data_IF_239787979960
#
_entry.id   IF_239787979960
#
_cell.length_a   1.000
_cell.length_b   1.000
_cell.length_c   1.000
_cell.angle_alpha   90.00
_cell.angle_beta   90.00
_cell.angle_gamma   90.00
#
_symmetry.space_group_name_H-M   'P 1'
#
loop_
_entity.id
_entity.type
_entity.pdbx_description
1 polymer ?
#
# COMPACT_ATOMS: atom_id res chain seq x y z
N UNK A 1 -17.15 -86.41 -0.62
CA UNK A 1 -15.90 -87.09 -0.96
C UNK A 1 -14.96 -86.18 -2.06
N UNK A 2 -13.72 -86.07 -1.98
CA UNK A 2 -12.49 -85.81 -3.21
C UNK A 2 -12.75 -84.55 -4.18
N UNK A 3 -11.90 -83.77 -3.62
CA UNK A 3 -10.90 -83.20 -4.63
C UNK A 3 -10.42 -82.94 -6.17
N UNK A 4 -9.72 -81.51 -6.44
CA UNK A 4 -8.67 -81.22 -7.27
C UNK A 4 -9.95 -81.13 -8.66
N UNK A 5 -9.58 -79.81 -8.75
CA UNK A 5 -8.49 -78.61 -9.74
C UNK A 5 -9.11 -77.45 -10.24
N UNK A 6 -7.91 -76.41 -10.16
CA UNK A 6 -7.97 -75.64 -11.36
C UNK A 6 -6.50 -74.61 -10.95
N UNK A 7 -6.28 -74.67 -12.71
CA UNK A 7 -4.50 -74.06 -11.78
C UNK A 7 -4.36 -72.87 -12.02
N UNK A 8 -3.15 -72.50 -11.75
CA UNK A 8 -2.29 -71.49 -12.23
C UNK A 8 -2.65 -69.90 -13.22
N UNK A 9 -2.54 -68.78 -12.91
CA UNK A 9 -2.08 -68.16 -13.82
C UNK A 9 -0.22 -67.37 -12.98
N UNK A 10 0.40 -67.09 -14.20
CA UNK A 10 1.98 -66.51 -13.70
C UNK A 10 2.05 -64.78 -13.78
N UNK A 11 2.59 -64.35 -12.49
CA UNK A 11 3.24 -62.80 -12.59
C UNK A 11 4.71 -62.51 -12.79
N UNK A 12 5.07 -62.72 -13.54
CA UNK A 12 6.68 -62.35 -13.75
C UNK A 12 6.70 -60.77 -14.81
N UNK A 13 7.43 -59.59 -14.29
CA UNK A 13 8.65 -59.04 -14.38
C UNK A 13 8.43 -57.19 -14.14
N UNK A 14 10.03 -57.11 -13.84
CA UNK A 14 10.72 -55.41 -14.12
C UNK A 14 10.18 -54.72 -13.07
N UNK A 15 11.99 -54.89 -12.55
CA UNK A 15 13.11 -53.70 -12.06
C UNK A 15 12.91 -52.25 -11.97
N UNK A 16 13.59 -51.81 -11.13
CA UNK A 16 14.39 -50.71 -10.49
C UNK A 16 13.91 -49.28 -11.25
N UNK A 17 13.56 -48.41 -9.92
CA UNK A 17 14.83 -47.48 -9.76
C UNK A 17 14.82 -47.20 -8.05
N UNK A 18 16.18 -46.54 -8.47
CA UNK A 18 17.46 -46.15 -7.05
C UNK A 18 17.32 -44.89 -6.29
N UNK A 19 16.46 -44.37 -5.54
CA UNK A 19 16.28 -43.65 -4.56
C UNK A 19 17.57 -43.05 -3.70
N UNK A 20 18.54 -42.72 -3.65
CA UNK A 20 19.21 -42.75 -2.93
C UNK A 20 18.51 -41.42 -1.75
N UNK A 21 17.66 -41.84 -0.85
CA UNK A 21 17.18 -40.58 0.77
C UNK A 21 18.78 -40.62 1.36
N UNK A 22 19.08 -39.59 1.49
CA UNK A 22 20.17 -38.99 2.34
C UNK A 22 19.15 -39.07 3.87
N UNK A 23 19.66 -39.99 4.55
CA UNK A 23 19.60 -40.01 5.67
C UNK A 23 19.32 -38.95 6.81
N UNK A 24 18.68 -37.86 7.03
CA UNK A 24 19.09 -37.11 7.69
C UNK A 24 19.39 -37.43 9.49
N UNK A 25 20.32 -37.57 9.84
CA UNK A 25 20.51 -38.19 11.06
C UNK A 25 20.49 -37.13 12.39
N UNK A 26 20.22 -37.46 13.87
CA UNK A 26 20.48 -36.90 14.48
C UNK A 26 20.94 -35.71 14.58
N UNK A 27 22.38 -36.54 13.90
CA UNK A 27 24.10 -35.28 14.31
C UNK A 27 23.80 -34.09 13.06
N UNK A 28 22.75 -34.02 12.31
CA UNK A 28 22.86 -32.69 11.20
C UNK A 28 22.08 -32.43 12.06
N UNK A 29 20.52 -32.78 13.03
CA UNK A 29 20.41 -31.95 13.03
C UNK A 29 20.60 -31.29 14.47
N UNK A 30 21.19 -31.68 15.14
CA UNK A 30 22.50 -30.72 16.41
C UNK A 30 23.51 -29.92 15.53
N UNK A 31 23.70 -30.42 14.25
CA UNK A 31 25.09 -29.27 13.67
C UNK A 31 24.15 -28.34 13.17
N UNK A 32 23.05 -28.47 12.36
CA UNK A 32 22.07 -27.11 11.97
C UNK A 32 21.54 -25.92 13.11
N UNK A 33 20.90 -27.01 14.70
CA UNK A 33 20.86 -26.17 15.73
C UNK A 33 22.07 -25.43 16.20
N UNK A 34 23.11 -25.97 16.18
CA UNK A 34 24.21 -25.31 16.39
C UNK A 34 25.11 -24.10 15.44
N UNK A 35 24.52 -24.35 14.38
CA UNK A 35 25.27 -23.14 13.60
C UNK A 35 24.26 -22.16 13.36
N UNK A 36 23.10 -22.22 13.62
CA UNK A 36 21.65 -21.30 13.90
C UNK A 36 22.31 -20.51 15.13
N UNK A 37 22.68 -20.99 16.23
CA UNK A 37 23.01 -20.46 17.29
C UNK A 37 24.24 -20.08 17.49
N UNK A 38 25.07 -20.28 16.18
CA UNK A 38 26.43 -19.72 16.22
C UNK A 38 26.20 -18.25 15.24
N UNK A 39 25.25 -18.80 15.12
CA UNK A 39 24.82 -17.31 14.00
C UNK A 39 24.30 -16.30 14.34
N UNK A 40 23.15 -16.55 15.50
CA UNK A 40 22.52 -15.46 15.93
C UNK A 40 23.66 -14.54 17.34
N UNK A 41 24.42 -15.63 17.85
CA UNK A 41 25.74 -14.94 18.64
C UNK A 41 26.73 -14.21 17.69
N UNK A 42 27.37 -14.67 16.29
CA UNK A 42 27.96 -14.14 16.00
C UNK A 42 27.66 -13.02 15.16
N UNK A 43 25.98 -12.65 14.84
CA UNK A 43 25.32 -11.29 14.76
C UNK A 43 25.42 -10.31 15.60
N UNK A 44 24.76 -10.48 16.91
CA UNK A 44 25.00 -9.77 18.22
C UNK A 44 26.61 -9.39 18.35
N UNK A 45 27.46 -10.21 18.33
CA UNK A 45 28.46 -9.76 18.67
C UNK A 45 28.77 -8.65 17.57
N UNK A 46 28.64 -8.57 15.95
CA UNK A 46 28.37 -7.21 15.37
C UNK A 46 28.17 -5.98 15.74
N UNK A 47 26.90 -6.43 15.98
CA UNK A 47 25.53 -5.36 16.35
C UNK A 47 26.49 -4.42 17.65
N UNK A 48 26.92 -5.36 18.76
CA UNK A 48 27.94 -4.50 19.58
C UNK A 48 29.13 -4.09 19.47
N UNK A 49 29.57 -4.06 18.50
CA UNK A 49 30.86 -3.21 18.01
C UNK A 49 30.59 -2.36 16.99
N UNK A 50 29.68 -1.90 16.50
CA UNK A 50 29.29 -0.77 15.79
C UNK A 50 28.57 0.35 16.82
N UNK A 51 29.41 0.96 17.79
CA UNK A 51 28.93 1.84 18.53
C UNK A 51 27.54 2.55 18.69
N UNK A 52 26.68 3.65 19.85
CA UNK A 52 25.86 3.68 19.26
C UNK A 52 26.20 5.59 18.83
N UNK A 53 25.08 5.06 17.70
CA UNK A 53 24.90 7.01 17.16
C UNK A 53 24.50 7.65 17.66
N UNK A 54 25.42 8.59 18.58
CA UNK A 54 24.95 9.43 19.23
C UNK A 54 24.56 10.69 18.09
N UNK A 55 23.35 10.64 18.18
CA UNK A 55 22.60 11.88 17.58
C UNK A 55 22.50 13.39 18.07
N UNK A 56 23.24 14.43 17.61
CA UNK A 56 23.01 15.75 18.44
C UNK A 56 21.33 16.25 17.76
N UNK A 57 20.67 16.49 18.52
CA UNK A 57 19.82 17.04 18.57
C UNK A 57 19.68 18.38 18.41
N UNK A 58 19.87 18.87 16.62
CA UNK A 58 19.69 20.37 16.19
C UNK A 58 18.73 20.50 15.77
N UNK A 59 17.76 21.42 16.54
CA UNK A 59 16.91 22.35 16.14
C UNK A 59 17.12 23.36 15.02
N UNK A 60 16.83 22.82 13.77
CA UNK A 60 17.06 23.94 12.60
C UNK A 60 16.12 24.10 11.52
N UNK A 61 14.60 24.35 12.07
CA UNK A 61 13.57 24.76 11.20
C UNK A 61 14.04 25.97 10.87
N UNK A 62 14.33 26.24 9.61
CA UNK A 62 14.34 27.61 8.85
C UNK A 62 13.44 27.19 7.74
N UNK A 63 12.82 28.57 8.06
CA UNK A 63 11.56 29.18 7.41
C UNK A 63 11.97 29.39 5.67
N UNK A 64 11.85 28.44 4.73
CA UNK A 64 12.35 28.51 3.83
C UNK A 64 11.24 28.13 2.22
N UNK A 65 10.60 29.86 2.07
CA UNK A 65 10.13 30.00 0.96
C UNK A 65 10.18 28.91 -0.37
N UNK A 66 9.05 28.33 -0.49
CA UNK A 66 9.24 28.06 -2.30
C UNK A 66 9.07 28.78 -3.41
N UNK A 67 10.80 28.98 -3.47
CA UNK A 67 10.67 28.99 -4.96
C UNK A 67 11.09 28.28 -6.17
N UNK A 68 10.18 28.10 -6.94
CA UNK A 68 9.77 27.60 -8.04
C UNK A 68 11.25 27.12 -8.56
N UNK A 69 12.09 26.46 -8.87
CA UNK A 69 13.43 26.18 -9.80
C UNK A 69 12.72 25.73 -11.25
N UNK A 70 13.64 26.28 -12.08
CA UNK A 70 13.00 26.17 -13.74
C UNK A 70 12.83 24.78 -14.13
N UNK A 71 13.57 23.51 -13.55
CA UNK A 71 13.98 22.74 -13.69
C UNK A 71 13.46 21.52 -13.27
N UNK A 72 12.47 21.68 -12.22
CA UNK A 72 11.54 20.33 -11.68
C UNK A 72 12.12 19.57 -10.99
N UNK A 73 13.35 20.04 -9.95
CA UNK A 73 14.17 19.82 -8.75
C UNK A 73 13.43 20.11 -7.22
N UNK A 74 12.70 19.20 -7.08
CA UNK A 74 12.44 19.89 -5.32
C UNK A 74 13.50 19.40 -4.91
N UNK A 75 14.27 20.89 -4.35
CA UNK A 75 15.45 21.07 -3.05
C UNK A 75 14.98 20.68 -1.61
N UNK A 76 15.13 19.31 -1.71
CA UNK A 76 14.71 19.20 0.29
C UNK A 76 16.15 19.99 0.36
N UNK A 77 16.07 20.92 1.44
CA UNK A 77 16.87 21.45 2.51
C UNK A 77 17.66 20.61 3.30
N UNK A 78 19.06 20.59 2.76
CA UNK A 78 19.70 19.92 3.38
C UNK A 78 19.90 18.81 4.16
N UNK A 79 18.85 17.49 4.18
CA UNK A 79 18.75 16.63 5.20
C UNK A 79 20.04 15.28 4.99
N UNK A 80 20.63 14.79 5.89
CA UNK A 80 21.79 14.52 5.86
C UNK A 80 21.34 12.86 4.97
N UNK A 81 21.96 12.74 3.62
CA UNK A 81 21.87 11.09 3.15
C UNK A 81 21.25 11.41 2.03
N UNK A 82 20.46 12.40 1.21
CA UNK A 82 19.71 12.02 0.15
C UNK A 82 19.98 13.38 -1.19
N UNK A 83 21.01 14.00 -0.60
CA UNK A 83 21.81 14.52 -1.84
C UNK A 83 20.28 16.20 -2.19
N UNK A 84 21.16 17.18 -3.05
CA UNK A 84 20.53 18.44 -3.09
C UNK A 84 19.63 18.15 -4.48
N UNK A 85 19.37 17.26 -4.87
CA UNK A 85 18.27 16.91 -5.74
C UNK A 85 17.43 15.46 -5.83
N UNK A 86 16.75 15.63 -6.07
CA UNK A 86 15.81 14.17 -6.07
C UNK A 86 15.30 14.14 -7.50
N UNK A 87 16.44 12.91 -8.45
CA UNK A 87 15.99 12.72 -9.67
C UNK A 87 15.07 11.65 -9.71
N UNK A 88 13.92 11.71 -9.44
CA UNK A 88 12.78 10.52 -9.40
C UNK A 88 11.78 10.53 -11.32
N UNK A 89 11.64 9.20 -11.28
CA UNK A 89 11.18 8.91 -12.15
C UNK A 89 9.85 8.02 -12.54
N UNK A 90 8.55 8.52 -12.16
CA UNK A 90 7.39 7.26 -12.15
C UNK A 90 6.95 7.21 -13.61
N UNK A 91 6.74 5.86 -13.71
CA UNK A 91 6.05 5.13 -15.42
C UNK A 91 4.86 5.43 -14.59
N UNK A 92 3.58 5.73 -14.97
CA UNK A 92 1.99 5.69 -15.08
C UNK A 92 1.81 4.62 -15.98
N UNK A 93 1.42 3.49 -15.42
CA UNK A 93 0.59 2.78 -16.36
C UNK A 93 -0.65 3.48 -17.36
N UNK A 94 -0.47 2.94 -18.77
CA UNK A 94 -1.86 3.68 -19.75
C UNK A 94 -2.80 2.31 -19.29
N UNK A 95 -3.98 2.87 -19.54
CA UNK A 95 -5.14 2.22 -19.10
C UNK A 95 -5.62 1.39 -19.82
N UNK A 96 -5.55 1.28 -21.41
CA UNK A 96 -4.90 0.45 -22.33
C UNK A 96 -3.70 -0.72 -22.62
N UNK A 97 -2.72 -0.59 -21.75
CA UNK A 97 -1.97 -1.05 -21.24
C UNK A 97 -1.73 -2.26 -21.09
N UNK A 98 -2.61 -2.33 -20.46
CA UNK A 98 -2.72 -3.89 -19.51
C UNK A 98 -4.38 -4.42 -19.26
N UNK A 99 -4.66 -5.21 -19.85
CA UNK A 99 -5.82 -6.03 -19.66
C UNK A 99 -6.33 -6.18 -18.98
N UNK A 100 -7.84 -5.46 -18.68
CA UNK A 100 -8.08 -5.48 -17.12
C UNK A 100 -7.86 -4.32 -15.76
N UNK A 101 -7.64 -3.65 -16.64
CA UNK A 101 -6.91 -1.78 -15.79
C UNK A 101 -8.35 -1.39 -16.04
N UNK A 102 -8.60 -1.10 -17.29
CA UNK A 102 -10.09 -0.20 -17.56
C UNK A 102 -11.11 -0.39 -16.84
N UNK A 103 -11.21 -2.52 -16.26
CA UNK A 103 -12.35 -2.46 -15.53
C UNK A 103 -12.29 -1.85 -14.04
N UNK A 104 -11.17 -2.19 -13.48
CA UNK A 104 -10.80 -1.93 -12.04
C UNK A 104 -11.14 0.06 -12.22
N UNK A 105 -10.73 0.51 -13.63
CA UNK A 105 -10.82 2.04 -13.63
C UNK A 105 -12.53 2.03 -13.84
N UNK A 106 -13.34 1.67 -14.65
CA UNK A 106 -14.70 2.13 -15.25
C UNK A 106 -15.63 0.88 -15.17
N UNK A 107 -15.32 -0.27 -14.59
CA UNK A 107 -16.25 -1.32 -14.50
C UNK A 107 -16.55 -2.38 -15.43
N UNK A 108 -17.63 -3.09 -15.29
CA UNK A 108 -17.80 -4.28 -16.11
C UNK A 108 -18.60 -3.47 -18.19
N UNK A 109 -19.25 -2.74 -17.84
CA UNK A 109 -19.80 -1.74 -18.76
C UNK A 109 -19.16 -0.56 -19.49
N UNK A 110 -18.09 0.05 -18.55
CA UNK A 110 -17.58 1.12 -18.45
C UNK A 110 -18.12 2.32 -18.71
N UNK A 111 -19.75 1.91 -17.76
CA UNK A 111 -20.33 3.09 -17.25
C UNK A 111 -20.12 3.93 -16.24
N UNK A 112 -18.83 3.52 -15.07
CA UNK A 112 -18.79 4.38 -14.45
C UNK A 112 -17.44 5.18 -14.96
N UNK A 113 -17.35 6.55 -15.29
CA UNK A 113 -16.83 7.71 -15.44
C UNK A 113 -15.66 7.82 -14.71
N UNK A 114 -14.68 8.46 -14.80
CA UNK A 114 -13.71 8.64 -13.78
C UNK A 114 -14.22 10.58 -13.35
N UNK A 115 -14.85 10.91 -14.02
CA UNK A 115 -15.31 11.95 -12.92
C UNK A 115 -16.56 12.15 -12.22
N UNK A 116 -17.06 11.11 -12.02
CA UNK A 116 -18.17 10.08 -11.18
C UNK A 116 -17.53 9.86 -9.94
N UNK A 117 -15.86 9.54 -10.30
CA UNK A 117 -15.02 8.85 -9.02
C UNK A 117 -14.42 10.25 -8.37
N UNK A 118 -14.21 11.56 -8.77
CA UNK A 118 -13.60 12.39 -8.58
C UNK A 118 -14.04 12.74 -6.81
N UNK A 119 -15.31 12.50 -6.38
CA UNK A 119 -15.68 13.05 -5.26
C UNK A 119 -15.80 12.40 -3.88
N UNK A 120 -15.46 12.86 -2.99
CA UNK A 120 -15.78 11.82 -1.75
C UNK A 120 -14.34 11.28 -1.29
N UNK A 121 -14.37 10.55 -0.49
CA UNK A 121 -12.72 9.81 -0.35
C UNK A 121 -12.34 8.53 -1.22
N UNK A 122 -12.92 8.28 -2.17
CA UNK A 122 -12.41 7.52 -3.35
C UNK A 122 -11.54 8.24 -4.03
N UNK A 123 -11.72 9.91 -4.29
CA UNK A 123 -11.96 10.81 -5.36
C UNK A 123 -10.11 10.54 -4.96
N UNK A 124 -9.37 10.74 -4.29
CA UNK A 124 -7.91 10.49 -3.85
C UNK A 124 -7.17 9.39 -5.17
N UNK A 125 -7.86 8.37 -5.65
CA UNK A 125 -7.40 7.95 -6.33
C UNK A 125 -7.42 8.23 -7.92
N UNK A 126 -8.44 9.05 -8.50
CA UNK A 126 -8.44 9.67 -9.46
C UNK A 126 -7.02 11.01 -9.30
N UNK A 127 -7.62 11.52 -8.40
CA UNK A 127 -6.65 13.10 -8.41
C UNK A 127 -5.36 13.05 -7.59
N UNK A 128 -4.35 11.67 -7.33
CA UNK A 128 -3.11 11.24 -7.51
C UNK A 128 -2.85 11.01 -9.02
N UNK A 129 -4.00 9.81 -9.70
CA UNK A 129 -4.16 9.62 -11.12
C UNK A 129 -3.11 10.94 -12.07
N UNK A 130 -4.41 11.71 -11.92
CA UNK A 130 -4.24 13.21 -12.60
C UNK A 130 -3.18 13.90 -12.81
N UNK A 131 -2.68 13.69 -11.05
CA UNK A 131 -1.66 14.84 -10.37
C UNK A 131 -0.18 14.42 -11.33
N UNK A 132 0.10 13.02 -11.36
CA UNK A 132 1.23 12.23 -11.45
C UNK A 132 1.12 12.10 -13.16
N UNK A 133 0.29 12.15 -13.83
CA UNK A 133 0.12 12.13 -15.50
C UNK A 133 0.52 13.53 -15.70
N UNK A 134 0.49 14.69 -14.71
CA UNK A 134 0.71 16.12 -15.13
C UNK A 134 2.07 16.57 -14.95
N UNK A 135 2.74 15.42 -13.92
CA UNK A 135 4.10 15.51 -12.79
C UNK A 135 5.46 15.96 -13.86
N UNK A 136 6.24 16.87 -13.86
CA UNK A 136 7.71 16.89 -14.36
C UNK A 136 8.27 15.48 -14.02
N UNK A 137 7.88 14.47 -12.94
CA UNK A 137 8.54 13.24 -12.77
C UNK A 137 7.99 11.89 -13.27
N UNK A 138 6.71 12.60 -14.34
CA UNK A 138 6.29 11.07 -15.05
C UNK A 138 7.39 11.16 -16.45
N UNK A 139 8.25 9.62 -16.26
CA UNK A 139 8.24 9.33 -17.40
C UNK A 139 7.56 8.52 -18.23
N UNK A 140 7.71 8.42 -19.60
CA UNK A 140 6.61 7.77 -20.79
C UNK A 140 7.36 6.18 -21.00
N UNK A 141 9.23 6.41 -20.48
CA UNK A 141 10.10 5.25 -20.75
C UNK A 141 9.83 4.30 -19.59
N UNK A 142 9.56 3.17 -19.52
CA UNK A 142 9.44 2.16 -18.89
C UNK A 142 11.07 1.90 -18.05
N UNK A 143 11.62 1.63 -18.65
CA UNK A 143 13.53 1.23 -18.61
C UNK A 143 14.05 2.36 -17.46
N UNK A 144 13.67 3.83 -17.90
CA UNK A 144 14.29 4.53 -16.95
C UNK A 144 13.53 5.28 -15.80
N UNK A 145 12.43 4.23 -15.52
CA UNK A 145 11.73 4.23 -13.92
C UNK A 145 12.28 4.11 -12.92
N UNK A 146 11.90 4.65 -12.12
CA UNK A 146 12.18 4.35 -10.79
C UNK A 146 11.30 3.63 -9.77
N UNK A 147 9.84 4.28 -10.32
CA UNK A 147 8.73 3.87 -9.47
C UNK A 147 7.93 3.31 -10.47
N UNK A 148 6.42 2.66 -10.63
CA UNK A 148 5.51 2.38 -11.30
C UNK A 148 4.15 2.64 -10.55
N UNK A 149 3.56 3.54 -11.13
CA UNK A 149 2.19 3.77 -10.98
C UNK A 149 0.72 3.27 -11.44
N UNK A 150 0.00 2.14 -10.97
CA UNK A 150 -0.96 1.48 -11.60
C UNK A 150 -2.66 2.30 -11.29
N UNK A 151 -2.90 2.97 -12.04
CA UNK A 151 -4.30 3.53 -12.04
C UNK A 151 -5.62 2.33 -11.93
N UNK A 152 -5.80 2.90 -10.62
CA UNK A 152 -7.19 2.26 -10.60
C UNK A 152 -8.26 2.81 -9.71
N UNK A 153 -9.51 2.72 -9.85
CA UNK A 153 -10.45 3.33 -9.01
C UNK A 153 -11.59 2.32 -8.33
N UNK A 154 -10.90 1.38 -8.07
CA UNK A 154 -11.30 0.05 -7.37
C UNK A 154 -12.58 0.43 -6.42
N UNK A 155 -11.99 0.74 -5.66
CA UNK A 155 -12.61 1.74 -4.21
C UNK A 155 -13.95 2.39 -4.78
N UNK A 156 -14.21 3.14 -6.15
CA UNK A 156 -15.46 3.80 -6.39
C UNK A 156 -16.03 3.01 -7.07
N UNK A 157 -15.69 1.82 -7.94
CA UNK A 157 -16.18 0.89 -8.90
C UNK A 157 -16.53 -0.04 -7.92
N UNK A 158 -16.48 -0.31 -7.21
CA UNK A 158 -16.83 -1.36 -5.94
C UNK A 158 -18.33 -0.65 -5.29
N UNK A 159 -18.46 0.91 -4.58
CA UNK A 159 -19.27 1.38 -4.37
C UNK A 159 -20.38 1.82 -4.95
N UNK A 160 -20.23 2.05 -6.48
CA UNK A 160 -21.00 2.25 -7.92
C UNK A 160 -21.71 0.73 -8.26
N UNK A 161 -21.56 -0.13 -7.88
CA UNK A 161 -21.93 -1.68 -8.53
C UNK A 161 -21.43 -1.89 -9.40
N UNK A 162 -20.00 -1.44 -10.35
CA UNK A 162 -19.46 -1.95 -11.50
C UNK A 162 -18.82 -3.25 -11.00
N UNK A 163 -18.20 -3.26 -10.25
CA UNK A 163 -17.55 -4.74 -10.11
C UNK A 163 -17.85 -5.45 -8.30
N UNK A 164 -18.47 -6.45 -7.96
CA UNK A 164 -17.77 -6.96 -6.90
C UNK A 164 -16.51 -7.71 -6.47
N UNK A 165 -16.66 -8.19 -4.85
CA UNK A 165 -15.24 -8.30 -4.14
C UNK A 165 -14.56 -9.46 -4.88
N UNK A 166 -15.18 -10.36 -5.61
CA UNK A 166 -14.56 -11.90 -6.18
C UNK A 166 -13.98 -11.23 -7.69
N UNK A 167 -14.98 -10.22 -8.01
CA UNK A 167 -14.50 -9.90 -9.71
C UNK A 167 -13.34 -8.77 -9.59
N UNK A 168 -13.54 -8.25 -8.46
CA UNK A 168 -12.20 -6.88 -7.84
C UNK A 168 -10.79 -8.13 -8.04
N UNK A 169 -11.08 -9.03 -7.03
CA UNK A 169 -10.18 -10.11 -6.69
C UNK A 169 -9.11 -10.72 -8.15
N UNK A 170 -9.86 -11.15 -9.15
CA UNK A 170 -10.02 -11.91 -9.98
C UNK A 170 -9.09 -11.25 -11.08
N UNK A 171 -9.91 -9.97 -11.22
CA UNK A 171 -9.16 -8.54 -11.96
C UNK A 171 -7.92 -8.34 -11.64
N UNK A 172 -7.77 -7.80 -10.33
CA UNK A 172 -5.96 -7.78 -9.89
C UNK A 172 -5.44 -8.79 -10.35
N UNK A 173 -5.27 -10.32 -9.92
CA UNK A 173 -4.93 -11.20 -10.17
C UNK A 173 -4.38 -10.77 -11.21
N UNK A 174 -5.38 -11.00 -12.55
CA UNK A 174 -5.15 -10.99 -13.83
C UNK A 174 -4.30 -9.77 -14.44
N UNK A 175 -4.66 -8.50 -14.03
CA UNK A 175 -3.78 -7.45 -13.94
C UNK A 175 -2.45 -7.40 -13.89
N UNK A 176 -2.37 -7.92 -12.51
CA UNK A 176 -0.72 -8.27 -12.23
C UNK A 176 0.38 -9.40 -12.68
N UNK A 177 -0.62 -10.39 -13.40
CA UNK A 177 0.07 -11.50 -14.21
C UNK A 177 0.76 -10.76 -15.21
N UNK A 178 0.12 -9.67 -16.11
CA UNK A 178 0.52 -9.23 -17.17
C UNK A 178 2.02 -8.32 -17.36
N UNK A 179 1.85 -7.25 -15.80
CA UNK A 179 2.79 -6.67 -15.65
C UNK A 179 4.35 -7.35 -15.72
N UNK A 180 5.42 -6.94 -16.67
CA UNK A 180 6.92 -7.38 -16.78
C UNK A 180 7.60 -7.10 -15.22
N UNK A 181 7.89 -5.30 -15.30
CA UNK A 181 8.26 -4.87 -14.33
C UNK A 181 7.94 -5.19 -13.14
N UNK A 182 6.74 -5.46 -12.65
CA UNK A 182 5.56 -6.14 -11.36
C UNK A 182 6.42 -7.19 -10.75
N UNK A 183 6.36 -8.19 -12.28
CA UNK A 183 7.32 -9.88 -11.95
C UNK A 183 8.85 -9.30 -11.27
N UNK A 184 9.04 -8.40 -12.08
CA UNK A 184 11.15 -8.36 -12.24
C UNK A 184 10.79 -8.27 -10.73
N UNK A 185 10.24 -7.38 -10.21
CA UNK A 185 10.48 -6.26 -8.62
C UNK A 185 9.75 -6.69 -7.61
N UNK A 186 9.10 -7.68 -7.99
CA UNK A 186 8.15 -8.69 -7.47
C UNK A 186 7.04 -7.22 -6.64
N UNK A 187 6.93 -6.49 -7.59
CA UNK A 187 5.92 -5.38 -6.84
C UNK A 187 6.63 -4.40 -6.15
N UNK A 188 7.62 -4.53 -5.76
CA UNK A 188 8.65 -3.61 -5.04
C UNK A 188 8.27 -2.17 -4.83
N UNK A 189 8.70 -1.38 -6.79
CA UNK A 189 8.34 -0.19 -7.16
C UNK A 189 7.19 0.12 -7.33
N UNK A 190 6.31 -0.41 -6.82
CA UNK A 190 4.75 -0.02 -7.78
C UNK A 190 4.10 0.33 -6.94
N UNK A 191 3.33 1.53 -6.80
CA UNK A 191 2.61 2.12 -6.18
C UNK A 191 1.13 1.98 -6.47
N UNK A 192 -0.13 1.91 -5.25
CA UNK A 192 -1.11 1.52 -5.34
C UNK A 192 -2.21 2.35 -4.66
N UNK A 193 -3.15 3.16 -4.85
CA UNK A 193 -3.92 3.62 -3.76
C UNK A 193 -5.14 2.74 -3.15
N UNK A 194 -5.49 2.69 -1.92
CA UNK A 194 -6.69 1.98 -1.35
C UNK A 194 -7.16 3.15 -0.22
N UNK A 195 -8.00 4.01 -1.25
CA UNK A 195 -8.44 5.51 -0.49
C UNK A 195 -9.34 5.37 1.05
N UNK A 196 -9.71 4.03 1.38
CA UNK A 196 -10.11 3.63 2.26
C UNK A 196 -9.87 2.59 3.81
N UNK A 197 -10.99 2.92 4.47
CA UNK A 197 -10.55 2.48 6.13
C UNK A 197 -10.09 0.99 5.84
N UNK A 198 -10.27 -0.12 4.26
CA UNK A 198 -10.12 -0.88 4.45
C UNK A 198 -8.96 -1.27 4.23
N UNK A 199 -7.85 -0.28 3.40
CA UNK A 199 -6.57 -0.44 2.80
C UNK A 199 -6.96 -1.45 1.82
N UNK A 200 -6.14 -2.17 1.75
CA UNK A 200 -5.43 -3.32 0.31
C UNK A 200 -6.72 -4.20 0.65
N UNK A 201 -7.13 -4.25 1.80
CA UNK A 201 -7.68 -5.74 1.88
C UNK A 201 -9.41 -5.69 1.01
N UNK A 202 -9.51 -4.72 0.19
CA UNK A 202 -10.47 -4.76 -1.14
C UNK A 202 -10.04 -5.52 -1.74
N UNK A 203 -8.96 -5.83 -2.07
CA UNK A 203 -8.19 -7.04 -2.74
C UNK A 203 -8.26 -8.31 -2.04
N UNK A 204 -8.69 -9.14 -1.92
CA UNK A 204 -8.39 -9.98 -0.81
C UNK A 204 -7.19 -10.68 -1.13
N UNK A 205 -6.61 -10.92 -2.22
CA UNK A 205 -5.11 -11.71 -2.50
C UNK A 205 -4.28 -10.45 -2.46
N UNK A 206 -4.37 -9.54 -1.84
CA UNK A 206 -3.39 -8.37 -1.44
C UNK A 206 -1.82 -8.95 -0.88
N UNK A 207 -2.17 -9.92 0.42
CA UNK A 207 -1.47 -10.09 0.89
C UNK A 207 0.12 -11.45 0.26
N UNK A 208 -0.41 -12.04 -0.99
CA UNK A 208 0.17 -12.67 -1.79
C UNK A 208 1.07 -11.79 -2.80
N UNK A 209 -0.04 -10.78 -3.30
CA UNK A 209 0.49 -9.94 -4.90
C UNK A 209 0.90 -8.76 -4.55
N UNK A 210 0.30 -7.83 -3.24
CA UNK A 210 0.73 -6.42 -3.44
C UNK A 210 1.70 -6.60 -1.75
N UNK A 211 1.93 -7.57 -1.36
CA UNK A 211 2.58 -7.26 0.20
C UNK A 211 4.12 -6.11 -0.04
N UNK A 212 4.46 -6.34 -1.00
CA UNK A 212 6.00 -5.70 -1.07
C UNK A 212 5.82 -4.47 -2.17
N UNK A 213 4.28 -4.10 -2.22
CA UNK A 213 4.23 -2.85 -3.23
C UNK A 213 3.76 -1.57 -2.16
N UNK A 214 4.28 -0.01 -3.04
CA UNK A 214 3.94 0.72 -2.00
C UNK A 214 2.55 1.12 -2.01
N UNK A 215 1.88 1.06 -0.81
CA UNK A 215 0.39 1.64 -0.50
C UNK A 215 0.47 2.92 -0.46
N UNK A 216 -0.82 3.22 -0.96
CA UNK A 216 -1.31 4.86 -0.13
C UNK A 216 -2.58 4.82 -0.07
N UNK A 217 -2.62 5.27 1.23
CA UNK A 217 -4.08 5.10 2.38
C UNK A 217 -4.04 6.10 3.33
N UNK A 218 -5.36 6.47 3.46
CA UNK A 218 -5.64 7.49 4.41
C UNK A 218 -5.38 6.86 6.30
N UNK A 219 -6.21 5.96 6.23
CA UNK A 219 -5.85 5.43 7.54
C UNK A 219 -5.24 4.22 7.49
N UNK A 220 -4.05 4.17 8.26
CA UNK A 220 -3.23 2.93 8.24
C UNK A 220 -4.23 1.92 8.46
N UNK A 221 -4.13 0.70 8.07
CA UNK A 221 -4.87 -0.29 8.40
C UNK A 221 -5.71 -0.78 10.01
N UNK A 222 -6.75 -1.53 9.03
CA UNK A 222 -7.70 -1.49 10.39
C UNK A 222 -7.45 -2.71 10.82
N UNK A 223 -6.54 -2.80 11.58
CA UNK A 223 -6.47 -4.26 12.45
C UNK A 223 -7.59 -4.23 13.53
N UNK A 224 -8.86 -3.75 13.73
CA UNK A 224 -9.83 -4.27 14.68
C UNK A 224 -10.77 -5.28 13.72
N UNK A 225 -10.50 -5.18 13.12
CA UNK A 225 -11.66 -6.51 11.95
C UNK A 225 -10.48 -7.43 11.67
N UNK A 226 -9.53 -7.28 11.78
CA UNK A 226 -8.51 -8.87 10.53
C UNK A 226 -6.96 -8.77 11.79
N UNK A 227 -6.69 -10.03 11.56
CA UNK A 227 -5.23 -10.44 12.30
C UNK A 227 -4.04 -10.17 11.49
N UNK A 228 -4.75 -9.72 10.43
CA UNK A 228 -3.12 -8.79 9.47
C UNK A 228 -3.43 -7.77 9.42
N UNK A 229 -2.38 -6.78 8.90
CA UNK A 229 -2.03 -5.66 8.78
C UNK A 229 -1.85 -5.02 7.37
N UNK A 230 -1.83 -4.74 6.48
CA UNK A 230 -2.10 -4.32 5.47
C UNK A 230 -1.01 -3.49 5.38
N UNK A 231 -1.54 -2.23 5.99
CA UNK A 231 -0.07 -0.94 6.35
C UNK A 231 1.07 -1.66 6.85
N UNK A 232 2.34 -1.23 6.54
CA UNK A 232 3.42 -1.01 6.61
C UNK A 232 4.32 -0.05 6.27
N UNK A 233 4.37 0.45 8.01
CA UNK A 233 5.10 1.83 8.20
C UNK A 233 6.50 2.26 7.84
N UNK A 234 7.14 1.11 7.33
CA UNK A 234 8.32 1.01 6.79
C UNK A 234 8.43 1.37 4.80
N UNK A 235 7.23 1.00 4.03
CA UNK A 235 6.73 1.39 2.82
C UNK A 235 5.68 1.86 2.36
N UNK A 236 4.84 2.06 3.63
CA UNK A 236 3.59 2.38 2.77
C UNK A 236 3.22 3.88 3.61
N UNK A 237 2.53 4.95 2.44
CA UNK A 237 2.45 6.40 2.92
C UNK A 237 1.46 6.65 3.14
N UNK A 238 1.08 7.31 4.39
CA UNK A 238 -0.26 7.81 4.58
C UNK A 238 -0.46 9.05 3.65
N UNK A 239 -1.75 9.34 2.90
CA UNK A 239 -2.19 10.23 2.61
C UNK A 239 -3.90 10.82 2.78
N UNK A 240 -3.98 12.35 2.39
CA UNK A 240 -4.79 12.85 2.75
C UNK A 240 -6.42 11.85 2.46
N UNK A 241 -7.49 11.85 3.31
CA UNK A 241 -8.71 10.92 2.94
C UNK A 241 -9.62 11.17 2.01
N UNK A 242 -9.50 12.74 2.35
CA UNK A 242 -10.77 13.49 1.22
C UNK A 242 -10.18 15.09 0.81
N UNK A 243 -9.78 14.87 0.35
CA UNK A 243 -8.82 16.36 -0.84
C UNK A 243 -10.13 16.63 -1.40
N UNK A 244 -10.32 18.15 -1.24
CA UNK A 244 -11.02 19.13 -1.51
C UNK A 244 -10.39 19.12 -3.30
N UNK A 245 -11.68 19.50 -3.73
CA UNK A 245 -11.63 19.72 -5.32
C UNK A 245 -11.05 20.94 -5.50
N UNK A 246 -11.18 21.90 -4.93
CA UNK A 246 -10.23 23.61 -4.80
C UNK A 246 -8.98 23.41 -4.83
N UNK A 247 -8.14 22.50 -3.95
CA UNK A 247 -7.11 21.78 -3.62
C UNK A 247 -6.58 21.32 -5.02
N UNK A 248 -6.79 20.65 -5.78
CA UNK A 248 -6.63 19.79 -7.08
C UNK A 248 -6.48 20.39 -8.51
N UNK A 249 -7.11 21.65 -8.33
CA UNK A 249 -7.34 22.28 -9.85
C UNK A 249 -5.88 23.13 -9.89
N UNK A 250 -6.01 23.84 -11.31
CA UNK A 250 -4.74 24.47 -11.11
C UNK A 250 -5.29 25.92 -11.49
N UNK A 251 -6.97 26.90 -10.75
CA UNK A 251 -7.69 27.47 -10.06
C UNK A 251 -6.92 28.36 -9.16
N UNK A 252 -6.96 29.53 -8.97
CA UNK A 252 -6.80 30.46 -7.95
C UNK A 252 -7.50 29.54 -7.10
N UNK A 253 -6.73 29.30 -6.02
CA UNK A 253 -6.74 29.06 -4.88
C UNK A 253 -7.39 29.57 -3.64
N UNK A 254 -9.06 28.27 -3.25
CA UNK A 254 -9.96 29.14 -2.72
C UNK A 254 -9.46 29.35 -1.41
N UNK A 255 -8.60 28.80 -1.46
CA UNK A 255 -7.52 29.05 0.52
C UNK A 255 -6.28 28.16 0.28
N UNK A 256 -5.57 29.01 0.55
CA UNK A 256 -4.32 29.07 0.94
C UNK A 256 -4.32 27.88 2.22
N UNK A 257 -3.01 26.65 2.19
CA UNK A 257 -2.68 25.85 2.61
C UNK A 257 -2.09 26.94 4.24
N UNK A 258 -2.81 27.00 5.82
CA UNK A 258 -2.07 26.59 6.44
C UNK A 258 -0.43 26.78 7.01
N UNK A 259 -0.24 27.13 6.97
CA UNK A 259 1.76 27.10 7.51
C UNK A 259 1.40 26.24 8.83
N UNK A 260 2.57 25.53 8.71
CA UNK A 260 2.71 24.78 10.01
C UNK A 260 2.58 25.43 11.17
N UNK A 261 3.30 26.53 11.32
CA UNK A 261 3.34 27.75 12.28
C UNK A 261 1.91 28.78 12.89
N UNK A 262 0.99 28.20 12.29
CA UNK A 262 -0.63 28.82 12.00
C UNK A 262 -1.47 27.72 12.16
N UNK A 263 -0.89 26.65 12.39
CA UNK A 263 -2.28 25.26 12.19
C UNK A 263 -2.50 25.43 13.87
N UNK A 264 -3.28 25.79 14.33
CA UNK A 264 -3.72 26.03 15.30
C UNK A 264 -3.90 24.25 16.51
N UNK A 265 -4.49 23.52 15.70
CA UNK A 265 -4.80 22.05 16.60
C UNK A 265 -4.00 21.59 15.73
N UNK A 266 -3.58 20.56 16.84
CA UNK A 266 -2.81 19.02 16.72
C UNK A 266 -3.58 17.56 15.41
N UNK A 267 -4.82 17.80 16.17
CA UNK A 267 -5.37 17.23 15.02
C UNK A 267 -7.03 17.26 14.46
N UNK A 268 -7.66 17.14 13.57
CA UNK A 268 -8.57 17.04 13.19
C UNK A 268 -9.26 16.00 12.59
N UNK A 269 -10.58 15.85 13.23
CA UNK A 269 -12.04 14.79 12.98
C UNK A 269 -12.71 15.21 12.12
N UNK A 270 -12.97 14.88 11.46
CA UNK A 270 -14.43 15.02 10.56
C UNK A 270 -15.28 13.45 9.87
N UNK A 271 -16.59 13.52 10.87
CA UNK A 271 -17.00 12.08 10.61
C UNK A 271 -18.09 11.71 11.68
N UNK A 272 -18.71 10.56 11.36
CA UNK A 272 -20.18 10.31 12.37
C UNK A 272 -19.38 9.04 13.51
N UNK A 273 -19.68 9.55 14.73
CA UNK A 273 -19.27 8.53 15.90
C UNK A 273 -19.47 7.43 15.62
N UNK A 274 -20.85 6.43 15.08
CA UNK A 274 -21.34 5.65 14.80
C UNK A 274 -21.14 4.88 16.13
N UNK A 275 -21.51 5.30 17.14
CA UNK A 275 -21.22 4.11 18.51
C UNK A 275 -19.93 3.76 18.49
N UNK A 276 -18.86 3.99 17.61
CA UNK A 276 -17.52 3.41 17.95
C UNK A 276 -17.08 4.11 18.98
N UNK A 277 -16.44 3.14 20.23
CA UNK A 277 -15.65 3.27 21.26
C UNK A 277 -14.46 4.72 21.24
N UNK A 278 -13.39 4.13 19.87
CA UNK A 278 -12.34 4.89 19.52
C UNK A 278 -12.76 6.49 19.09
N UNK A 279 -13.92 6.73 18.39
CA UNK A 279 -14.45 7.76 17.96
C UNK A 279 -15.29 8.52 19.13
N UNK A 280 -15.89 7.96 20.09
CA UNK A 280 -16.49 8.49 21.00
C UNK A 280 -15.38 9.05 21.84
N UNK A 281 -14.32 8.65 22.27
CA UNK A 281 -13.02 8.54 22.95
C UNK A 281 -12.59 9.69 22.40
N UNK A 282 -12.44 10.27 20.99
CA UNK A 282 -11.80 10.94 20.30
C UNK A 282 -12.91 12.14 20.36
N UNK A 283 -14.30 12.06 20.42
CA UNK A 283 -14.93 13.37 20.54
C UNK A 283 -14.83 13.84 21.94
N UNK A 284 -14.44 12.69 23.20
CA UNK A 284 -14.44 13.42 24.78
C UNK A 284 -13.00 13.78 24.55
N UNK A 285 -11.79 13.33 24.42
CA UNK A 285 -10.98 14.15 23.85
C UNK A 285 -10.90 15.57 23.32
N UNK A 286 -11.56 15.99 22.47
CA UNK A 286 -11.59 17.07 21.98
C UNK A 286 -12.81 17.93 22.50
N UNK A 287 -13.43 17.52 23.57
CA UNK A 287 -13.81 18.08 24.25
C UNK A 287 -13.23 18.56 25.90
N UNK A 288 -12.43 17.82 26.31
CA UNK A 288 -11.02 18.02 27.21
C UNK A 288 -9.95 18.95 27.14
N UNK A 289 -9.65 18.78 25.03
CA UNK A 289 -8.63 19.63 24.53
C UNK A 289 -8.94 20.66 23.43
N UNK A 290 -9.84 21.07 23.84
CA UNK A 290 -10.51 22.38 22.81
C UNK A 290 -9.23 22.94 21.87
N UNK A 291 -8.67 23.29 22.11
CA UNK A 291 -7.47 23.89 21.70
C UNK A 291 -6.46 23.10 21.04
N UNK A 292 -7.02 21.68 21.25
CA UNK A 292 -5.29 21.03 20.64
C UNK A 292 -6.49 19.82 19.27
N UNK A 293 -7.79 19.71 19.32
CA UNK A 293 -8.30 19.02 18.40
C UNK A 293 -9.47 19.53 18.12
N UNK A 294 -9.57 19.98 16.74
CA UNK A 294 -10.76 20.74 16.15
C UNK A 294 -11.49 19.33 15.56
N UNK A 295 -13.05 19.56 16.32
CA UNK A 295 -13.94 18.59 16.11
C UNK A 295 -15.05 19.19 15.07
N UNK A 296 -15.63 18.31 13.82
CA UNK A 296 -16.46 18.40 12.90
C UNK A 296 -17.16 17.79 12.93
N UNK A 297 -18.52 17.27 13.46
CA UNK A 297 -19.27 16.17 13.39
C UNK A 297 -20.16 16.28 12.19
N UNK A 298 -19.90 15.43 11.23
CA UNK A 298 -21.22 15.38 10.59
C UNK A 298 -22.71 14.72 10.81
N UNK A 299 -23.52 15.50 11.38
CA UNK A 299 -24.54 15.77 11.92
C UNK A 299 -25.82 15.62 10.25
N UNK A 300 -25.61 14.42 9.91
CA UNK A 300 -26.88 13.98 9.27
C UNK A 300 -27.42 12.37 9.58
N UNK A 301 -27.66 12.63 11.05
CA UNK A 301 -29.15 11.91 11.68
C UNK A 301 -29.11 12.41 13.22
N UNK A 302 -30.64 12.41 13.19
CA UNK A 302 -31.47 13.29 14.25
C UNK A 302 -31.54 11.58 14.96
N UNK A 303 -30.85 11.40 16.03
CA UNK A 303 -30.76 10.49 16.62
C UNK A 303 -29.92 10.47 18.05
N UNK A 304 -29.94 11.62 18.32
CA UNK A 304 -29.39 12.16 20.22
C UNK A 304 -30.55 12.09 21.09
N UNK A 305 -31.26 11.30 21.18
CA UNK A 305 -31.99 11.60 22.35
C UNK A 305 -32.45 9.97 23.15
#
# INVERSE_FOLDING_TARGET
>A
MASLNSNNKSTRLFSTHAHHHSVCTRTHQIAAFALVVATFFLTRLFDHSLGPCSSPYLNSFSDGNQYTAPNGVVRFGGSPGYGTHLTLKIYVYDENEIVGLKLLMYGREGKISSEACVKGQWGTQVKIHRLLLQSTYRTRNKEEADLFFVPSYVKCVRMMGGLNDKEINQTYVKVLSQMPYFRLSGGRNHIFVFPSGAGAHLFKSWAVYLNRSIILTPEGDRTDKRDTSAFNTWKDVIIPGNIDDGMTVRKPRLVDPLPLSRRKHLANYLGRAQGKAGRLQLIDLAKQYPDKVHLSLLYCDTDLF
#
